data_IF_109928615169
#
_entry.id   IF_109928615169
#
_cell.length_a   1.000
_cell.length_b   1.000
_cell.length_c   1.000
_cell.angle_alpha   90.00
_cell.angle_beta   90.00
_cell.angle_gamma   90.00
#
_symmetry.space_group_name_H-M   'P 1'
#
loop_
_entity.id
_entity.type
_entity.pdbx_description
1 polymer ?
#
# COMPACT_ATOMS: atom_id res chain seq x y z
N UNK A 1 -53.79 -9.08 28.34
CA UNK A 1 -52.59 -7.88 28.48
C UNK A 1 -52.51 -8.43 27.14
N UNK A 2 -52.72 -7.16 26.35
CA UNK A 2 -52.34 -6.96 25.07
C UNK A 2 -50.48 -6.91 24.53
N UNK A 3 -50.38 -7.85 24.07
CA UNK A 3 -48.59 -8.07 23.92
C UNK A 3 -48.09 -6.72 23.34
N UNK A 4 -49.05 -6.37 22.00
CA UNK A 4 -48.75 -5.38 21.64
C UNK A 4 -49.42 -4.04 22.09
N UNK A 5 -48.61 -2.96 23.09
CA UNK A 5 -49.06 -1.88 23.16
C UNK A 5 -47.72 -1.02 22.91
N UNK A 6 -47.30 -0.15 22.04
CA UNK A 6 -47.05 1.48 21.57
C UNK A 6 -45.88 1.68 22.59
N UNK A 7 -46.17 1.59 23.78
CA UNK A 7 -45.38 2.19 24.94
C UNK A 7 -44.82 0.73 25.67
N UNK A 8 -45.26 -0.31 25.32
CA UNK A 8 -44.37 -1.44 25.34
C UNK A 8 -42.99 -1.64 24.15
N UNK A 9 -43.28 -1.37 22.80
CA UNK A 9 -42.55 -1.13 21.75
C UNK A 9 -41.33 -0.33 22.10
N UNK A 10 -42.23 1.01 22.49
CA UNK A 10 -41.06 2.15 22.33
C UNK A 10 -40.17 1.94 23.90
N UNK A 11 -40.06 1.30 24.88
CA UNK A 11 -39.86 0.94 26.17
C UNK A 11 -38.59 -0.26 25.80
N UNK A 12 -38.88 -1.41 24.79
CA UNK A 12 -37.80 -2.22 24.22
C UNK A 12 -37.04 -1.58 23.24
N UNK A 13 -37.51 -0.88 22.10
CA UNK A 13 -36.49 -0.25 21.72
C UNK A 13 -35.41 0.46 22.21
N UNK A 14 -35.91 1.22 23.41
CA UNK A 14 -35.41 2.45 23.70
C UNK A 14 -34.27 1.15 24.90
N UNK A 15 -34.62 0.28 25.28
CA UNK A 15 -33.35 -0.66 26.32
C UNK A 15 -32.58 -1.29 24.88
N UNK A 16 -33.15 -1.93 24.12
CA UNK A 16 -32.47 -2.35 23.19
C UNK A 16 -30.76 -1.26 22.88
N UNK A 17 -31.87 0.19 22.13
CA UNK A 17 -30.32 0.57 21.71
C UNK A 17 -29.92 1.12 22.42
N UNK A 18 -30.21 1.07 24.13
CA UNK A 18 -29.48 1.38 24.96
C UNK A 18 -28.27 0.56 25.47
N UNK A 19 -28.82 -0.30 25.60
CA UNK A 19 -27.81 -1.60 25.89
C UNK A 19 -26.83 -2.36 24.59
N UNK A 20 -27.81 -1.55 23.34
CA UNK A 20 -26.33 -2.13 21.91
C UNK A 20 -25.45 -0.88 21.91
N UNK A 21 -25.78 0.66 22.19
CA UNK A 21 -25.08 1.75 22.27
C UNK A 21 -24.15 1.66 23.06
N UNK A 22 -24.32 1.11 24.82
CA UNK A 22 -22.99 0.90 25.85
C UNK A 22 -21.92 0.03 25.09
N UNK A 23 -22.64 -1.47 24.09
CA UNK A 23 -22.04 -2.22 24.02
C UNK A 23 -21.04 -1.93 23.15
N UNK A 24 -21.45 -1.01 21.99
CA UNK A 24 -20.60 -0.83 20.92
C UNK A 24 -19.65 0.57 21.35
N UNK A 25 -20.16 0.96 22.14
CA UNK A 25 -18.77 2.38 22.90
C UNK A 25 -18.27 1.62 23.47
N UNK A 26 -18.11 0.62 24.27
CA UNK A 26 -17.17 -0.39 25.30
C UNK A 26 -16.09 -0.88 24.78
N UNK A 27 -16.70 -1.45 23.58
CA UNK A 27 -15.72 -1.97 22.62
C UNK A 27 -15.27 -1.07 21.40
N UNK A 28 -15.59 -0.42 20.96
CA UNK A 28 -14.95 0.83 19.95
C UNK A 28 -14.15 1.45 20.64
N UNK A 29 -14.25 1.75 22.04
CA UNK A 29 -13.01 2.65 23.02
C UNK A 29 -12.07 1.85 23.51
N UNK A 30 -12.53 0.50 23.95
CA UNK A 30 -11.55 -0.25 25.08
C UNK A 30 -10.94 -0.93 23.96
N UNK A 31 -11.45 -1.15 22.44
CA UNK A 31 -9.89 -1.96 21.69
C UNK A 31 -9.70 -0.58 21.03
N UNK A 32 -9.46 -0.18 20.48
CA UNK A 32 -9.37 0.92 19.86
C UNK A 32 -7.26 1.22 19.89
N UNK A 33 -7.27 1.18 21.44
CA UNK A 33 -5.74 1.22 21.15
C UNK A 33 -4.87 0.09 20.82
N UNK A 34 -5.61 -1.03 21.22
CA UNK A 34 -5.08 -2.43 20.77
C UNK A 34 -4.60 -2.60 19.30
N UNK A 35 -6.11 -2.03 18.81
CA UNK A 35 -5.93 -2.40 17.04
C UNK A 35 -5.17 -1.04 16.46
N UNK A 36 -4.79 0.10 16.74
CA UNK A 36 -3.86 0.70 16.71
C UNK A 36 -2.40 0.37 16.49
N UNK A 37 -2.15 0.01 17.86
CA UNK A 37 -0.43 -1.06 18.14
C UNK A 37 -0.46 -2.32 17.27
N UNK A 38 -1.60 -3.15 17.11
CA UNK A 38 -1.28 -4.30 15.70
C UNK A 38 -1.53 -3.55 14.90
N UNK A 39 -2.27 -2.86 14.26
CA UNK A 39 -1.81 -2.21 12.85
C UNK A 39 -0.70 -1.94 12.86
N UNK A 40 -0.19 -0.94 13.68
CA UNK A 40 1.29 -0.40 13.48
C UNK A 40 2.43 -1.49 13.33
N UNK A 41 1.85 -2.52 13.89
CA UNK A 41 3.17 -3.37 14.09
C UNK A 41 3.07 -4.32 13.00
N UNK A 42 1.74 -4.70 12.40
CA UNK A 42 1.48 -5.28 11.57
C UNK A 42 2.16 -4.63 10.32
N UNK A 43 2.17 -3.41 10.22
CA UNK A 43 2.77 -2.32 8.87
C UNK A 43 4.06 -2.62 9.13
N UNK A 44 4.58 -2.55 10.33
CA UNK A 44 6.36 -2.93 10.05
C UNK A 44 6.30 -4.55 9.89
N UNK A 45 5.97 -5.31 10.12
CA UNK A 45 6.00 -6.74 9.62
C UNK A 45 6.00 -6.76 8.16
N UNK A 46 4.84 -6.73 7.33
CA UNK A 46 4.69 -6.35 6.22
C UNK A 46 5.96 -5.53 5.32
N UNK A 47 6.29 -4.83 5.91
CA UNK A 47 7.73 -3.90 5.89
C UNK A 47 9.22 -4.72 5.78
N UNK A 48 9.07 -5.22 6.65
CA UNK A 48 10.35 -6.70 6.69
C UNK A 48 9.84 -7.95 5.63
N UNK A 49 8.33 -8.28 5.88
CA UNK A 49 8.39 -9.24 4.66
C UNK A 49 8.81 -8.79 3.12
N UNK A 50 7.89 -7.34 2.89
CA UNK A 50 8.65 -6.93 1.51
C UNK A 50 10.00 -6.95 1.58
N UNK A 51 10.75 -6.76 2.51
CA UNK A 51 12.04 -6.23 2.38
C UNK A 51 13.30 -8.17 2.40
N UNK A 52 12.24 -8.64 2.26
CA UNK A 52 12.85 -10.17 2.71
C UNK A 52 13.65 -9.97 3.89
N UNK A 53 14.04 -9.73 4.89
CA UNK A 53 14.19 -9.11 6.76
C UNK A 53 13.45 -10.09 7.19
N UNK A 54 12.37 -10.51 7.36
CA UNK A 54 11.26 -10.71 7.89
C UNK A 54 11.51 -12.21 8.89
N UNK A 55 12.42 -12.85 9.94
CA UNK A 55 12.12 -13.89 10.53
C UNK A 55 11.36 -14.24 12.03
N UNK A 56 10.39 -14.95 11.99
CA UNK A 56 8.88 -14.94 12.74
C UNK A 56 10.14 -15.43 14.32
N UNK A 57 11.17 -15.52 14.47
CA UNK A 57 11.67 -15.96 15.84
C UNK A 57 12.63 -15.17 16.49
N UNK A 58 12.23 -13.83 16.06
CA UNK A 58 12.73 -12.63 16.55
C UNK A 58 11.77 -11.58 16.68
N UNK A 59 11.56 -10.39 17.33
CA UNK A 59 10.63 -9.47 17.37
C UNK A 59 10.58 -8.65 15.75
N UNK A 60 9.68 -8.09 15.33
CA UNK A 60 9.52 -6.66 14.42
C UNK A 60 10.25 -6.13 14.71
N UNK A 61 10.66 -5.18 16.15
CA UNK A 61 11.02 -3.90 16.52
C UNK A 61 12.71 -4.40 16.44
N UNK A 62 13.52 -5.51 16.71
CA UNK A 62 14.64 -5.81 16.84
C UNK A 62 15.03 -5.80 15.12
N UNK A 63 14.31 -6.39 14.26
CA UNK A 63 14.53 -6.54 13.15
C UNK A 63 14.30 -4.80 12.46
N UNK A 64 12.93 -4.27 12.66
CA UNK A 64 13.18 -3.24 12.31
C UNK A 64 13.97 -1.61 12.12
N UNK A 65 15.09 -2.15 13.42
CA UNK A 65 16.06 -1.28 13.85
C UNK A 65 17.05 -1.35 12.26
N UNK A 66 16.68 -1.89 11.33
CA UNK A 66 17.83 -2.26 10.14
C UNK A 66 17.07 -0.98 8.76
N UNK A 67 15.77 -0.42 9.34
CA UNK A 67 14.82 -0.20 8.29
C UNK A 67 14.45 1.35 8.72
N UNK A 68 15.33 2.60 7.98
CA UNK A 68 15.38 3.46 8.44
C UNK A 68 13.94 4.38 7.51
N UNK A 69 13.19 5.39 8.46
CA UNK A 69 11.99 5.98 7.67
C UNK A 69 12.26 8.08 7.31
N UNK A 70 11.96 7.90 6.24
CA UNK A 70 12.29 9.34 5.38
C UNK A 70 10.84 9.78 5.29
N UNK A 71 10.74 11.35 5.18
CA UNK A 71 9.35 11.91 4.65
C UNK A 71 9.83 12.32 3.48
N UNK A 72 9.14 11.46 2.29
CA UNK A 72 9.53 12.89 0.98
C UNK A 72 8.31 13.48 0.57
N UNK A 73 8.49 14.76 0.26
CA UNK A 73 7.35 16.00 -0.18
C UNK A 73 7.35 15.65 -1.44
N UNK A 74 6.32 15.02 -1.76
CA UNK A 74 5.73 14.67 -3.14
C UNK A 74 5.68 15.68 -4.32
N UNK A 75 5.56 16.87 -4.26
CA UNK A 75 6.02 18.35 -4.68
C UNK A 75 6.80 18.36 -5.63
N UNK A 76 8.40 18.71 -4.80
CA UNK A 76 9.05 18.77 -4.64
C UNK A 76 10.32 17.67 -5.02
N UNK A 77 9.81 16.61 -4.56
CA UNK A 77 10.83 15.37 -4.72
C UNK A 77 11.86 15.09 -4.19
N UNK A 78 11.87 15.70 -2.59
CA UNK A 78 13.06 15.88 -2.22
C UNK A 78 12.94 15.39 -0.52
N UNK A 79 13.90 15.09 -0.03
CA UNK A 79 13.32 14.30 1.52
C UNK A 79 13.31 15.61 2.40
N UNK A 80 12.52 15.52 3.37
CA UNK A 80 11.95 16.44 4.16
C UNK A 80 12.15 15.92 5.94
N UNK A 81 12.71 17.02 6.80
CA UNK A 81 12.65 16.79 8.23
C UNK A 81 11.55 16.46 8.76
N UNK A 82 10.44 17.24 8.79
CA UNK A 82 9.65 16.71 9.33
C UNK A 82 8.25 16.69 8.24
N UNK A 83 6.97 16.01 8.24
CA UNK A 83 6.17 15.82 7.50
C UNK A 83 5.91 17.20 7.04
N UNK A 84 5.80 17.20 5.76
CA UNK A 84 5.65 18.62 5.25
C UNK A 84 4.22 19.44 5.34
N UNK A 85 3.68 20.09 6.45
CA UNK A 85 3.03 20.71 6.58
C UNK A 85 2.12 21.12 5.59
N UNK A 86 1.20 20.82 5.05
CA UNK A 86 0.41 21.74 4.16
C UNK A 86 -0.59 20.99 3.55
N UNK A 87 -1.65 21.50 2.51
CA UNK A 87 -2.84 21.19 2.37
C UNK A 87 -2.39 19.58 1.62
N UNK A 88 -3.28 18.99 1.57
CA UNK A 88 -3.56 17.64 0.41
C UNK A 88 -3.72 18.30 -0.94
N UNK A 89 -3.27 17.76 -2.06
CA UNK A 89 -3.20 18.00 -3.75
C UNK A 89 -4.96 17.18 -3.44
N UNK A 90 -5.58 18.02 -4.13
CA UNK A 90 -6.99 17.35 -4.44
C UNK A 90 -6.63 16.81 -6.48
N UNK A 91 -6.74 15.81 -6.83
CA UNK A 91 -6.25 15.03 -7.78
C UNK A 91 -7.74 15.90 -8.76
N UNK A 92 -7.06 15.78 -10.32
CA UNK A 92 -7.94 16.07 -11.20
C UNK A 92 -8.61 15.06 -11.34
N UNK A 93 -10.35 14.58 -11.80
CA UNK A 93 -10.62 13.25 -12.18
C UNK A 93 -9.88 12.86 -13.21
N UNK A 94 -9.33 13.67 -14.23
CA UNK A 94 -8.84 13.00 -15.32
C UNK A 94 -7.49 12.16 -15.24
N UNK A 95 -6.84 13.02 -13.47
CA UNK A 95 -5.51 12.18 -13.48
C UNK A 95 -5.69 11.01 -12.30
N UNK A 96 -7.15 11.15 -11.66
CA UNK A 96 -7.25 10.09 -10.57
C UNK A 96 -7.49 8.67 -11.03
N UNK A 97 -6.77 8.07 -11.88
CA UNK A 97 -6.99 6.58 -12.80
C UNK A 97 -6.87 5.76 -11.15
N UNK A 98 -6.55 6.15 -10.10
CA UNK A 98 -6.06 5.47 -8.93
C UNK A 98 -7.54 5.26 -7.62
N UNK A 99 -8.30 6.45 -8.31
CA UNK A 99 -9.21 6.26 -7.37
C UNK A 99 -9.41 6.59 -5.97
N UNK A 100 -8.11 7.36 -5.90
CA UNK A 100 -7.82 8.12 -4.44
C UNK A 100 -8.29 9.65 -4.27
N UNK A 101 -8.16 10.08 -4.89
CA UNK A 101 -9.40 11.71 -4.95
C UNK A 101 -8.35 12.72 -4.32
N UNK A 102 -7.51 11.86 -3.39
CA UNK A 102 -6.85 13.11 -2.80
C UNK A 102 -5.06 12.49 -2.37
N UNK A 103 -4.16 13.19 -2.88
CA UNK A 103 -3.26 12.68 -2.72
C UNK A 103 -2.24 13.78 -1.43
N UNK A 104 -1.39 13.15 -0.23
CA UNK A 104 -1.07 14.03 0.45
C UNK A 104 0.03 14.79 0.03
N UNK A 105 0.25 15.82 1.06
CA UNK A 105 1.64 16.32 0.44
C UNK A 105 3.56 15.98 0.42
N UNK A 106 3.15 14.94 1.63
CA UNK A 106 4.07 14.23 2.03
C UNK A 106 4.41 12.67 2.13
N UNK A 107 4.90 11.70 2.14
CA UNK A 107 5.14 10.29 2.22
C UNK A 107 5.78 10.01 3.09
N UNK A 108 5.74 9.22 3.99
CA UNK A 108 7.02 8.23 5.09
C UNK A 108 7.05 7.05 3.78
N UNK A 109 8.62 7.23 3.38
CA UNK A 109 9.11 5.80 2.57
C UNK A 109 10.65 5.51 3.40
N UNK A 110 10.63 3.86 3.38
CA UNK A 110 11.20 2.97 4.03
C UNK A 110 12.62 2.73 3.68
N UNK A 111 13.69 3.09 4.04
CA UNK A 111 14.95 3.01 3.27
C UNK A 111 15.62 1.46 4.34
N UNK A 112 16.09 0.35 3.41
CA UNK A 112 16.74 -0.76 3.77
C UNK A 112 18.11 -0.16 3.62
N UNK A 113 19.17 -0.18 4.93
CA UNK A 113 20.68 0.26 4.38
C UNK A 113 21.62 -0.61 5.19
N UNK A 114 22.65 -1.56 4.00
CA UNK A 114 23.72 -2.21 4.72
C UNK A 114 25.10 -1.13 4.70
N UNK A 115 25.55 -1.48 5.57
CA UNK A 115 27.34 -0.30 6.13
C UNK A 115 27.15 1.49 5.07
N UNK A 116 26.11 1.59 5.35
CA UNK A 116 25.43 3.25 4.55
C UNK A 116 25.18 2.87 2.97
N UNK A 117 25.16 2.00 2.54
CA UNK A 117 24.51 1.34 1.03
C UNK A 117 23.06 1.82 0.96
N UNK A 118 22.34 2.08 0.46
CA UNK A 118 21.01 1.40 -0.29
C UNK A 118 20.87 0.15 -0.54
N UNK A 119 20.27 -0.69 -0.08
CA UNK A 119 19.91 -2.56 -0.26
C UNK A 119 18.16 -2.39 -0.83
N UNK A 120 17.70 -1.71 -0.09
CA UNK A 120 15.86 -1.30 -0.83
C UNK A 120 15.54 -0.02 -0.28
N UNK A 121 14.70 0.51 -1.14
CA UNK A 121 13.56 1.96 -0.95
C UNK A 121 12.30 1.28 -1.13
N UNK A 122 11.23 1.08 -0.18
CA UNK A 122 9.90 0.76 0.07
C UNK A 122 9.10 1.87 -0.20
N UNK A 123 8.20 1.86 -0.54
CA UNK A 123 7.51 2.96 -1.20
C UNK A 123 5.79 2.74 -1.09
N UNK A 124 5.03 3.02 0.10
CA UNK A 124 3.66 2.55 0.47
C UNK A 124 2.78 3.39 -0.97
N UNK A 125 2.20 2.24 -1.20
CA UNK A 125 1.04 2.58 -2.30
C UNK A 125 0.08 2.28 -2.48
N UNK A 126 -1.50 3.06 -2.69
CA UNK A 126 -2.69 2.44 -2.72
C UNK A 126 -3.57 3.13 -3.89
N UNK A 127 -4.58 2.59 -3.91
CA UNK A 127 -5.27 2.84 -4.92
C UNK A 127 -6.64 1.89 -4.97
N UNK A 128 -7.71 2.26 -5.67
CA UNK A 128 -9.21 1.69 -5.45
C UNK A 128 -8.93 0.26 -6.18
N UNK A 129 -9.47 -0.43 -5.23
CA UNK A 129 -9.72 -1.84 -5.63
C UNK A 129 -11.14 -2.10 -6.58
N UNK A 130 -11.77 -3.17 -6.47
CA UNK A 130 -13.25 -3.30 -6.76
C UNK A 130 -14.08 -2.61 -5.18
N UNK A 131 -13.84 -3.63 -4.56
CA UNK A 131 -14.57 -3.25 -3.29
C UNK A 131 -14.25 -1.92 -2.05
N UNK A 132 -13.02 -2.18 -2.31
CA UNK A 132 -12.02 -1.36 -1.36
C UNK A 132 -10.69 -0.69 -1.74
N UNK A 133 -10.01 -0.06 -1.00
CA UNK A 133 -9.04 1.13 -1.40
C UNK A 133 -8.32 -0.13 -0.64
N UNK A 134 -6.96 -0.33 -1.46
CA UNK A 134 -6.24 -1.63 -1.28
C UNK A 134 -4.74 -0.66 -1.04
N UNK A 135 -4.20 -1.06 0.63
CA UNK A 135 -3.20 -0.43 0.69
C UNK A 135 -1.91 -1.52 0.61
N UNK A 136 -0.39 -0.86 0.24
CA UNK A 136 0.46 -1.80 0.18
C UNK A 136 2.00 -0.88 -0.32
N UNK A 137 2.79 -2.14 -0.10
CA UNK A 137 4.06 -1.43 -0.48
C UNK A 137 4.68 -2.88 -1.61
N UNK A 138 5.62 -1.21 -2.18
CA UNK A 138 6.68 -1.81 -3.25
C UNK A 138 7.58 -1.19 -2.97
N UNK A 139 8.89 -2.39 -2.75
CA UNK A 139 9.81 -2.50 -2.22
C UNK A 139 10.58 -2.20 -4.24
N UNK A 140 11.79 -1.24 -4.19
CA UNK A 140 12.63 -1.14 -5.49
C UNK A 140 14.06 -1.55 -4.84
N UNK A 141 14.52 -2.01 -5.68
CA UNK A 141 16.39 -2.51 -5.64
C UNK A 141 17.11 -0.83 -5.43
N UNK A 142 18.68 -1.13 -5.97
CA UNK A 142 19.41 0.58 -5.42
C UNK A 142 19.27 1.00 -6.52
N UNK A 143 18.29 0.55 -8.07
CA UNK A 143 18.45 1.22 -9.08
C UNK A 143 17.36 2.28 -9.16
N UNK A 144 16.40 1.78 -8.13
CA UNK A 144 15.49 2.69 -7.91
C UNK A 144 14.26 2.36 -9.13
N UNK A 145 14.52 1.06 -9.90
CA UNK A 145 13.45 0.99 -11.13
C UNK A 145 13.41 -0.36 -11.15
N UNK A 146 13.96 -1.73 -10.72
CA UNK A 146 13.69 -3.08 -10.22
C UNK A 146 12.79 -3.46 -9.10
N UNK A 147 12.03 -3.91 -9.17
CA UNK A 147 10.85 -4.60 -8.01
C UNK A 147 11.57 -5.62 -7.24
N UNK A 148 12.34 -5.07 -6.21
CA UNK A 148 12.90 -6.27 -5.52
C UNK A 148 12.01 -6.96 -4.51
N UNK A 149 10.53 -6.29 -4.11
CA UNK A 149 9.14 -7.07 -3.64
C UNK A 149 8.08 -6.45 -3.65
N UNK A 150 6.94 -6.49 -3.41
CA UNK A 150 5.57 -6.15 -4.01
C UNK A 150 4.49 -7.09 -2.66
N UNK A 151 3.62 -6.22 -1.96
CA UNK A 151 2.52 -6.98 -0.75
C UNK A 151 1.73 -6.01 -0.65
N UNK A 152 0.69 -6.34 -0.18
CA UNK A 152 -0.25 -5.27 -0.08
C UNK A 152 -0.67 -5.63 1.98
N UNK A 153 -0.69 -5.09 2.85
CA UNK A 153 -1.28 -5.22 4.22
C UNK A 153 -2.80 -4.82 4.27
N UNK A 154 -3.58 -4.17 4.13
CA UNK A 154 -4.89 -3.62 4.02
C UNK A 154 -5.79 -3.69 2.58
N UNK A 155 -6.87 -4.57 2.74
CA UNK A 155 -7.59 -4.65 1.65
C UNK A 155 -8.85 -5.43 1.84
N UNK A 156 -10.09 -4.95 1.31
CA UNK A 156 -11.30 -5.74 1.04
C UNK A 156 -11.73 -5.93 0.24
N UNK A 157 -10.99 -7.00 -0.82
CA UNK A 157 -11.59 -7.57 -1.81
C UNK A 157 -12.18 -8.84 -1.83
N UNK A 158 -12.81 -9.86 -2.29
CA UNK A 158 -13.16 -11.19 -2.17
C UNK A 158 -12.24 -12.19 -2.25
N UNK A 159 -12.06 -12.88 -1.00
CA UNK A 159 -11.16 -14.13 -0.55
C UNK A 159 -11.67 -15.08 -1.86
N UNK A 160 -10.32 -15.90 -2.56
CA UNK A 160 -10.67 -16.56 -3.74
C UNK A 160 -10.78 -15.71 -5.08
N UNK A 161 -10.84 -14.14 -5.18
CA UNK A 161 -10.89 -13.42 -6.51
C UNK A 161 -10.17 -12.49 -6.17
N UNK A 162 -10.39 -11.46 -6.17
CA UNK A 162 -9.72 -9.87 -6.05
C UNK A 162 -8.83 -10.58 -4.78
N UNK A 163 -8.98 -10.98 -3.55
CA UNK A 163 -8.10 -11.48 -2.90
C UNK A 163 -7.29 -11.96 -2.85
N UNK A 164 -7.09 -13.01 -3.58
CA UNK A 164 -5.95 -13.01 -4.64
C UNK A 164 -4.51 -12.77 -4.46
N UNK A 165 -4.37 -11.10 -4.60
CA UNK A 165 -3.12 -10.19 -4.41
C UNK A 165 -2.88 -10.63 -3.41
N UNK A 166 -2.69 -11.63 -2.17
CA UNK A 166 -2.13 -11.86 -0.93
C UNK A 166 -1.64 -13.44 -1.26
N UNK A 167 -1.60 -14.13 -2.50
CA UNK A 167 -1.61 -15.06 -2.84
C UNK A 167 0.43 -14.95 -2.89
N UNK A 168 0.77 -15.98 -2.21
CA UNK A 168 2.12 -15.92 -2.36
C UNK A 168 2.94 -16.81 -3.46
N UNK A 169 2.39 -17.42 -4.25
CA UNK A 169 2.47 -17.57 -5.52
C UNK A 169 2.73 -16.18 -6.89
N UNK A 170 1.25 -15.47 -6.07
CA UNK A 170 1.44 -14.17 -7.14
C UNK A 170 2.45 -13.38 -6.60
N UNK A 171 2.58 -13.47 -5.49
CA UNK A 171 3.71 -12.03 -4.80
C UNK A 171 4.53 -12.09 -5.35
N UNK A 172 5.53 -13.67 -5.47
CA UNK A 172 6.45 -14.23 -5.97
C UNK A 172 7.03 -13.74 -7.52
N UNK A 173 5.79 -13.66 -8.03
CA UNK A 173 6.28 -12.80 -9.89
C UNK A 173 6.70 -11.69 -9.91
N UNK A 174 6.89 -10.72 -8.44
CA UNK A 174 6.97 -9.06 -8.33
C UNK A 174 8.36 -8.68 -8.55
N UNK A 175 9.34 -9.78 -7.48
CA UNK A 175 10.75 -9.71 -7.91
C UNK A 175 11.51 -9.49 -9.38
N UNK A 176 12.33 -8.85 -9.74
CA UNK A 176 13.21 -8.25 -10.96
C UNK A 176 13.04 -8.08 -11.65
N UNK A 177 10.85 -7.65 -11.68
CA UNK A 177 10.40 -7.16 -12.32
C UNK A 177 11.03 -5.36 -12.68
N UNK A 178 10.62 -4.51 -14.01
CA UNK A 178 10.81 -3.18 -13.96
C UNK A 178 9.55 -2.41 -13.98
N UNK A 179 9.81 -1.08 -13.43
CA UNK A 179 9.27 -0.38 -13.49
C UNK A 179 9.02 0.77 -14.59
N UNK A 180 10.14 0.92 -15.31
CA UNK A 180 9.93 2.01 -16.23
C UNK A 180 10.67 1.45 -17.52
N UNK A 181 9.94 1.67 -18.52
CA UNK A 181 10.69 1.56 -20.19
C UNK A 181 12.36 2.28 -20.38
N UNK A 182 12.46 1.91 -21.69
CA UNK A 182 13.88 3.40 -21.75
C UNK A 182 13.51 5.13 -21.47
N UNK A 183 12.06 4.76 -22.18
CA UNK A 183 11.90 6.57 -22.29
C UNK A 183 11.42 7.13 -20.69
N UNK A 184 11.26 6.07 -19.57
CA UNK A 184 11.39 6.37 -18.52
C UNK A 184 9.27 6.35 -18.08
N UNK A 185 8.63 5.50 -18.79
CA UNK A 185 7.15 5.55 -18.64
C UNK A 185 6.76 4.68 -17.95
N UNK A 186 6.09 4.46 -16.98
CA UNK A 186 5.55 3.26 -15.83
C UNK A 186 4.66 2.71 -17.09
N UNK A 187 5.60 1.18 -17.03
CA UNK A 187 5.31 0.16 -18.02
C UNK A 187 4.80 -1.42 -17.34
N UNK A 188 5.48 -1.39 -15.93
CA UNK A 188 4.31 -2.21 -14.89
C UNK A 188 3.43 -2.37 -14.49
N UNK A 189 2.30 -3.80 -14.91
CA UNK A 189 1.37 -3.55 -14.67
C UNK A 189 0.86 -4.93 -14.48
N UNK A 190 -0.65 -5.26 -14.45
CA UNK A 190 -1.08 -6.80 -14.12
C UNK A 190 -1.57 -6.67 -15.45
N UNK A 191 -1.95 -7.87 -16.01
CA UNK A 191 -2.07 -8.77 -17.58
C UNK A 191 -3.73 -8.99 -16.75
N UNK A 192 -4.41 -9.22 -17.77
CA UNK A 192 -6.14 -10.04 -17.65
C UNK A 192 -5.43 -11.43 -17.62
N UNK A 193 -4.65 -11.63 -18.27
CA UNK A 193 -4.26 -13.32 -18.42
C UNK A 193 -2.53 -13.79 -17.92
N UNK A 194 -1.97 -14.84 -18.51
CA UNK A 194 -0.98 -15.18 -17.98
C UNK A 194 -0.31 -13.89 -19.06
N UNK A 195 0.90 -13.70 -18.67
CA UNK A 195 2.24 -13.29 -19.02
C UNK A 195 2.99 -14.26 -20.38
N UNK A 196 2.85 -13.67 -21.12
CA UNK A 196 3.63 -14.45 -22.31
C UNK A 196 5.85 -14.55 -21.95
N UNK A 197 6.10 -15.70 -21.31
CA UNK A 197 7.63 -14.77 -21.09
C UNK A 197 8.64 -15.00 -22.32
N UNK A 198 8.14 -15.14 -23.29
CA UNK A 198 9.05 -14.88 -24.54
C UNK A 198 8.97 -13.45 -25.59
N UNK A 199 7.87 -12.76 -24.61
CA UNK A 199 7.20 -11.15 -24.87
C UNK A 199 8.36 -10.24 -24.55
N UNK A 200 8.95 -9.29 -24.83
CA UNK A 200 9.85 -8.44 -25.30
C UNK A 200 9.55 -7.85 -23.27
N UNK A 201 7.98 -7.50 -23.63
CA UNK A 201 7.70 -6.89 -22.41
C UNK A 201 7.11 -7.50 -21.21
N UNK A 202 7.42 -8.86 -21.34
CA UNK A 202 7.63 -9.82 -19.70
C UNK A 202 8.35 -8.74 -18.86
N UNK A 203 9.07 -8.27 -18.59
CA UNK A 203 9.79 -7.75 -17.75
C UNK A 203 8.86 -6.97 -16.97
N UNK A 204 8.31 -6.29 -17.63
CA UNK A 204 7.13 -5.35 -17.49
C UNK A 204 5.85 -5.98 -16.86
N UNK A 205 5.43 -7.39 -16.87
CA UNK A 205 4.05 -7.69 -16.69
C UNK A 205 3.70 -8.65 -15.78
N UNK A 206 2.79 -8.58 -15.07
CA UNK A 206 2.43 -9.65 -14.06
C UNK A 206 1.28 -10.45 -14.17
N UNK A 207 1.03 -11.97 -14.18
CA UNK A 207 -0.12 -12.49 -14.56
C UNK A 207 -1.03 -11.45 -13.85
N UNK A 208 -2.81 -11.83 -14.82
CA UNK A 208 -3.44 -11.69 -14.32
C UNK A 208 -4.06 -12.58 -13.20
N UNK A 209 -5.26 -12.37 -12.35
CA UNK A 209 -5.85 -12.99 -11.35
C UNK A 209 -7.31 -13.48 -12.05
N UNK A 210 -6.95 -14.73 -11.98
CA UNK A 210 -8.56 -15.07 -12.75
C UNK A 210 -9.73 -14.92 -12.22
N UNK A 211 -10.93 -14.30 -12.68
CA UNK A 211 -11.76 -13.81 -11.84
C UNK A 211 -12.13 -12.36 -11.50
N UNK A 212 -10.75 -12.12 -11.35
CA UNK A 212 -11.03 -10.59 -11.13
C UNK A 212 -9.88 -9.78 -11.27
N UNK A 213 -10.54 -9.27 -13.11
CA UNK A 213 -9.29 -8.33 -13.57
C UNK A 213 -10.03 -6.91 -12.70
N UNK A 214 -10.99 -6.67 -12.43
CA UNK A 214 -11.30 -5.07 -11.75
C UNK A 214 -10.35 -4.82 -10.65
N UNK A 215 -9.65 -6.09 -9.58
CA UNK A 215 -9.06 -5.92 -8.45
C UNK A 215 -7.48 -5.73 -9.42
N UNK A 216 -7.19 -6.77 -10.45
CA UNK A 216 -6.31 -6.55 -11.62
C UNK A 216 -5.81 -5.64 -12.00
N UNK A 217 -6.77 -4.74 -12.39
CA UNK A 217 -6.53 -3.16 -12.82
C UNK A 217 -6.47 -2.13 -12.24
N UNK A 218 -7.26 -2.34 -10.75
CA UNK A 218 -6.84 -1.50 -9.82
C UNK A 218 -5.14 -1.75 -8.92
N UNK A 219 -4.64 -3.02 -9.00
CA UNK A 219 -3.58 -2.44 -9.13
C UNK A 219 -1.81 -2.18 -10.02
N UNK A 220 -2.74 -2.61 -11.54
CA UNK A 220 -2.57 -1.52 -12.26
C UNK A 220 -2.15 -0.17 -12.21
N UNK A 221 -3.16 0.58 -11.49
CA UNK A 221 -3.95 1.91 -12.02
C UNK A 221 -3.03 2.48 -10.33
N UNK A 222 -2.95 1.79 -9.22
CA UNK A 222 -2.34 2.45 -8.21
C UNK A 222 -0.76 2.64 -8.45
N UNK A 223 -0.24 1.52 -9.14
CA UNK A 223 1.45 1.57 -9.86
C UNK A 223 1.36 2.45 -10.64
N UNK A 224 0.87 2.77 -11.40
CA UNK A 224 0.81 3.68 -12.62
C UNK A 224 0.99 5.23 -11.83
N UNK A 225 0.28 5.28 -11.21
CA UNK A 225 0.11 6.63 -10.65
C UNK A 225 1.16 6.93 -9.91
N UNK A 226 1.47 5.93 -8.76
CA UNK A 226 2.67 6.28 -7.28
C UNK A 226 3.85 6.29 -7.95
N UNK A 227 3.77 5.41 -9.06
CA UNK A 227 5.36 4.99 -9.49
C UNK A 227 5.42 6.62 -11.03
N UNK A 228 4.50 7.32 -11.09
CA UNK A 228 4.43 8.27 -12.18
C UNK A 228 4.81 9.56 -11.59
N UNK A 229 4.24 10.52 -12.65
CA UNK A 229 4.61 11.98 -12.38
C UNK A 229 4.31 12.55 -11.22
N UNK A 230 3.00 11.82 -11.17
CA UNK A 230 2.42 12.68 -9.55
C UNK A 230 2.38 11.67 -8.27
N UNK A 231 3.08 10.84 -8.54
CA UNK A 231 3.76 10.38 -7.75
C UNK A 231 5.39 10.33 -6.89
N UNK A 232 6.15 9.32 -6.69
CA UNK A 232 7.38 9.11 -7.04
C UNK A 232 8.40 9.67 -7.64
N UNK A 233 7.68 9.10 -9.26
CA UNK A 233 8.72 9.32 -10.15
C UNK A 233 9.85 10.51 -10.01
N UNK A 234 9.60 12.13 -9.74
CA UNK A 234 9.78 13.57 -9.62
C UNK A 234 11.59 12.80 -8.51
N UNK A 235 11.23 12.42 -7.49
CA UNK A 235 11.82 11.62 -6.56
C UNK A 235 12.99 11.21 -6.63
N UNK A 236 12.45 9.73 -7.30
CA UNK A 236 13.45 8.47 -7.79
C UNK A 236 14.23 8.67 -8.35
N UNK A 237 13.58 9.88 -9.77
CA UNK A 237 14.62 10.40 -10.68
C UNK A 237 15.60 11.28 -10.34
N UNK A 238 15.57 11.96 -9.08
CA UNK A 238 16.12 12.77 -8.67
C UNK A 238 17.33 11.95 -8.01
N UNK A 239 17.27 11.02 -7.10
CA UNK A 239 17.65 10.04 -6.32
C UNK A 239 18.98 9.33 -7.55
N UNK A 240 18.66 8.98 -8.93
CA UNK A 240 19.22 8.10 -9.39
C UNK A 240 20.09 9.49 -10.01
N UNK A 241 20.22 10.79 -10.26
CA UNK A 241 20.64 11.81 -11.18
C UNK A 241 22.03 12.19 -10.08
N UNK A 242 21.81 11.68 -8.86
CA UNK A 242 22.57 12.58 -8.09
C UNK A 242 23.89 11.45 -7.33
N UNK A 243 23.41 9.99 -7.81
CA UNK A 243 24.06 8.94 -7.50
C UNK A 243 24.11 7.93 -6.54
N UNK A 244 22.87 7.83 -6.25
CA UNK A 244 22.41 7.51 -4.85
C UNK A 244 22.38 8.69 -3.78
N UNK A 245 21.92 8.10 -2.48
CA UNK A 245 21.43 9.14 -1.50
C UNK A 245 23.13 9.07 -1.32
N UNK A 246 23.31 10.74 -1.16
CA UNK A 246 24.28 11.49 -0.46
C UNK A 246 23.85 11.49 0.75
N UNK A 247 25.06 11.40 1.47
CA UNK A 247 24.44 11.41 2.73
C UNK A 247 24.11 12.76 3.57
#
# INVERSE_FOLDING_TARGET
MSRDSTRKVLTVAFLVCLVCSILVSVAAIGLKHRQEQNQEEEKRRNILQIAGLYDPARSVDEQFKKVSSRSVDLASGQFVTASAAGSPYVIPLAQDFAGIKVRPRSMEVYLVEEDGTLQQMILPVYGKGLWSTMYGFIALAPDLTTVSGFGFYQHGETPGLGGEIDNRSWLAKWPGKQVYNEQGEVKLKVLKGPVDADNVNARYQIDGISGATLTARGVSNLIAYWLGENGYKPFLAGLRKDGGMQP
#
